data_IF_320077689887
#
_entry.id   IF_320077689887
#
_cell.length_a   1.000
_cell.length_b   1.000
_cell.length_c   1.000
_cell.angle_alpha   90.00
_cell.angle_beta   90.00
_cell.angle_gamma   90.00
#
_symmetry.space_group_name_H-M   'P 1'
#
loop_
_entity.id
_entity.type
_entity.pdbx_description
1 polymer ?
#
# COMPACT_ATOMS: atom_id res chain seq x y z
N UNK A 1 13.57 16.99 -31.65
CA UNK A 1 14.14 16.69 -30.35
C UNK A 1 13.05 16.44 -29.30
N UNK A 2 12.84 15.05 -29.10
CA UNK A 2 11.77 14.58 -27.73
C UNK A 2 13.16 14.47 -26.77
N UNK A 3 12.76 15.06 -25.33
CA UNK A 3 13.51 14.45 -24.48
C UNK A 3 13.20 13.78 -23.43
N UNK A 4 13.44 12.65 -23.18
CA UNK A 4 12.75 11.14 -23.03
C UNK A 4 13.65 10.88 -20.82
N UNK A 5 12.36 10.17 -21.02
CA UNK A 5 12.50 9.81 -19.16
C UNK A 5 14.71 9.39 -19.40
N UNK A 6 14.98 8.44 -20.11
CA UNK A 6 15.99 8.06 -20.32
C UNK A 6 17.16 9.36 -20.12
N UNK A 7 17.10 10.48 -20.95
CA UNK A 7 17.93 11.44 -21.17
C UNK A 7 17.90 12.21 -19.77
N UNK A 8 16.73 12.16 -19.42
CA UNK A 8 16.38 12.79 -17.89
C UNK A 8 17.39 12.42 -16.41
N UNK A 9 17.46 11.07 -17.15
CA UNK A 9 17.98 10.44 -15.62
C UNK A 9 19.63 10.27 -15.91
N UNK A 10 19.77 10.32 -17.17
CA UNK A 10 21.25 10.27 -17.71
C UNK A 10 22.14 11.94 -17.12
N UNK A 11 21.37 12.72 -17.27
CA UNK A 11 21.47 13.86 -17.02
C UNK A 11 21.74 14.41 -15.18
N UNK A 12 20.52 13.56 -14.70
CA UNK A 12 20.86 13.63 -13.05
C UNK A 12 19.99 14.45 -12.95
N UNK A 13 18.87 14.63 -13.79
CA UNK A 13 17.21 15.34 -13.00
C UNK A 13 16.30 14.82 -12.66
N UNK A 14 16.67 13.27 -13.14
CA UNK A 14 15.72 12.27 -12.75
C UNK A 14 15.74 11.66 -11.61
N UNK A 15 15.33 10.42 -10.78
CA UNK A 15 15.73 9.44 -10.03
C UNK A 15 15.65 8.16 -11.45
N UNK A 16 16.02 7.51 -10.73
CA UNK A 16 15.30 5.95 -11.52
C UNK A 16 14.55 5.21 -10.90
N UNK A 17 13.33 4.76 -11.71
CA UNK A 17 12.07 4.23 -10.94
C UNK A 17 12.28 2.84 -10.47
N UNK A 18 11.92 1.92 -9.38
CA UNK A 18 11.62 0.55 -8.96
C UNK A 18 10.32 0.87 -8.62
N UNK A 19 9.67 -0.19 -9.56
CA UNK A 19 8.33 -0.19 -9.66
C UNK A 19 7.77 -1.79 -8.59
N UNK A 20 7.14 -1.94 -7.91
CA UNK A 20 6.77 -3.25 -6.88
C UNK A 20 5.71 -3.40 -7.55
N UNK A 21 4.93 -4.68 -8.14
CA UNK A 21 4.08 -5.27 -8.74
C UNK A 21 4.03 -6.47 -7.57
N UNK A 22 2.76 -6.28 -6.92
CA UNK A 22 2.68 -6.94 -5.59
C UNK A 22 0.85 -8.13 -5.98
N UNK A 23 1.43 -9.47 -6.06
CA UNK A 23 0.25 -10.03 -6.55
C UNK A 23 0.23 -11.95 -5.63
N UNK A 24 -0.75 -12.03 -5.47
CA UNK A 24 -1.35 -13.01 -4.15
C UNK A 24 -1.52 -14.18 -5.25
N UNK A 25 -0.78 -15.04 -4.62
CA UNK A 25 -1.26 -16.72 -5.42
C UNK A 25 -2.17 -17.82 -5.04
N UNK A 26 -2.88 -16.94 -3.84
CA UNK A 26 -4.37 -17.93 -3.35
C UNK A 26 -4.95 -16.87 -3.22
N UNK A 27 -6.11 -16.13 -3.76
CA UNK A 27 -6.68 -15.68 -3.81
C UNK A 27 -8.36 -16.13 -3.65
N UNK A 28 -9.39 -16.00 -2.47
CA UNK A 28 -10.18 -17.24 -2.43
C UNK A 28 -11.60 -16.25 -2.09
N UNK A 29 -12.17 -16.54 -3.51
CA UNK A 29 -13.38 -16.15 -3.45
C UNK A 29 -14.44 -17.12 -2.71
N UNK A 30 -15.70 -16.60 -1.93
CA UNK A 30 -16.65 -17.63 -1.72
C UNK A 30 -17.78 -16.51 -2.01
N UNK A 31 -18.71 -17.29 -2.34
CA UNK A 31 -20.20 -16.87 -3.46
C UNK A 31 -21.10 -17.76 -2.19
N UNK A 32 -22.05 -16.73 -1.70
CA UNK A 32 -22.85 -17.01 -0.80
C UNK A 32 -24.25 -17.03 -2.01
N UNK A 33 -24.89 -17.85 -2.45
CA UNK A 33 -26.24 -18.21 -3.48
C UNK A 33 -27.19 -19.22 -2.07
N UNK A 34 -27.84 -18.24 -1.48
CA UNK A 34 -28.65 -19.02 -0.55
C UNK A 34 -27.89 -20.15 0.47
N UNK A 35 -27.99 -21.58 0.31
CA UNK A 35 -28.22 -22.25 1.69
C UNK A 35 -26.80 -22.90 1.14
N UNK A 36 -26.18 -22.84 -0.41
CA UNK A 36 -25.38 -23.12 -0.87
C UNK A 36 -24.30 -21.95 -1.06
N UNK A 37 -22.87 -22.31 -0.44
CA UNK A 37 -21.49 -21.32 -0.83
C UNK A 37 -20.39 -22.42 -1.39
N UNK A 38 -20.21 -21.56 -2.68
CA UNK A 38 -19.19 -22.11 -3.59
C UNK A 38 -18.03 -21.21 -3.26
N UNK A 39 -17.01 -22.26 -3.30
CA UNK A 39 -15.38 -21.74 -3.08
C UNK A 39 -14.82 -21.82 -4.32
N UNK A 40 -13.99 -20.46 -4.87
CA UNK A 40 -13.33 -20.25 -6.09
C UNK A 40 -12.28 -19.92 -5.65
N UNK A 41 -10.98 -20.82 -5.66
CA UNK A 41 -9.28 -19.95 -5.76
C UNK A 41 -8.85 -19.62 -7.29
N UNK A 42 -8.25 -18.34 -6.77
CA UNK A 42 -7.23 -17.88 -8.34
C UNK A 42 -5.90 -17.51 -7.82
N UNK A 43 -4.98 -17.71 -8.84
CA UNK A 43 -3.40 -18.21 -8.72
C UNK A 43 -3.05 -16.42 -9.08
N UNK A 44 -3.93 -15.98 -9.18
CA UNK A 44 -3.10 -14.61 -9.29
C UNK A 44 -4.14 -13.16 -8.75
N UNK A 45 -3.84 -11.87 -8.83
CA UNK A 45 -5.08 -11.08 -8.85
C UNK A 45 -5.61 -10.47 -10.21
N UNK A 46 -4.46 -11.04 -11.36
CA UNK A 46 -4.83 -10.98 -12.92
C UNK A 46 -5.83 -11.91 -13.10
N UNK A 47 -5.95 -12.93 -12.73
CA UNK A 47 -6.91 -14.22 -12.69
C UNK A 47 -7.97 -14.01 -12.00
N UNK A 48 -8.44 -13.36 -10.68
CA UNK A 48 -9.53 -13.09 -10.27
C UNK A 48 -10.12 -11.89 -10.75
N UNK A 49 -9.43 -10.78 -11.68
CA UNK A 49 -10.08 -10.15 -11.87
C UNK A 49 -10.75 -10.11 -13.26
N UNK A 50 -9.81 -11.21 -14.08
CA UNK A 50 -10.57 -11.90 -15.31
C UNK A 50 -11.53 -12.87 -15.17
N UNK A 51 -11.87 -13.49 -14.38
CA UNK A 51 -12.63 -14.97 -14.24
C UNK A 51 -13.56 -15.01 -13.12
N UNK A 52 -13.66 -13.83 -12.00
CA UNK A 52 -14.58 -12.91 -11.41
C UNK A 52 -15.46 -12.35 -11.48
N UNK A 53 -16.29 -11.68 -10.67
CA UNK A 53 -16.91 -10.22 -10.69
C UNK A 53 -16.62 -9.54 -9.97
N UNK A 54 -15.18 -9.59 -9.31
CA UNK A 54 -14.80 -8.86 -8.23
C UNK A 54 -13.83 -8.05 -9.18
N UNK A 55 -14.54 -6.38 -8.32
CA UNK A 55 -13.85 -5.45 -9.30
C UNK A 55 -12.40 -5.19 -8.55
N UNK A 56 -11.43 -4.29 -9.16
CA UNK A 56 -10.39 -3.61 -8.69
C UNK A 56 -10.92 -2.69 -7.54
N UNK A 57 -11.78 -2.04 -7.84
CA UNK A 57 -11.94 -0.90 -6.75
C UNK A 57 -12.70 -1.44 -5.66
N UNK A 58 -12.81 -2.94 -5.38
CA UNK A 58 -13.53 -3.73 -4.33
C UNK A 58 -12.03 -4.61 -3.46
N UNK A 59 -10.96 -4.69 -4.16
CA UNK A 59 -9.85 -5.28 -3.94
C UNK A 59 -8.98 -4.08 -3.04
N UNK A 60 -9.11 -2.97 -3.41
CA UNK A 60 -8.72 -2.00 -2.88
C UNK A 60 -9.20 -1.44 -1.53
N UNK A 61 -10.19 -1.76 -1.07
CA UNK A 61 -11.09 -1.41 0.36
C UNK A 61 -10.36 -2.79 1.10
N UNK A 62 -9.89 -4.08 1.04
CA UNK A 62 -9.03 -5.05 1.85
C UNK A 62 -8.40 -4.53 2.13
N UNK A 63 -8.85 -4.74 3.86
CA UNK A 63 -7.17 -4.65 5.06
C UNK A 63 -6.12 -5.12 4.46
N UNK A 64 -6.20 -6.76 4.04
CA UNK A 64 -5.42 -8.08 3.48
C UNK A 64 -4.25 -7.12 2.24
N UNK A 65 -5.10 -6.58 1.33
CA UNK A 65 -4.44 -5.72 0.34
C UNK A 65 -3.57 -4.36 0.60
N UNK A 66 -4.34 -3.48 1.54
CA UNK A 66 -4.00 -1.85 1.66
C UNK A 66 -2.46 -2.92 2.74
N UNK A 67 -2.61 -3.14 3.92
CA UNK A 67 -1.38 -3.24 4.21
C UNK A 67 -0.26 -4.13 4.09
N UNK A 68 -0.39 -4.78 2.94
CA UNK A 68 1.22 -5.39 2.54
C UNK A 68 1.60 -4.44 1.50
N UNK A 69 0.93 -3.23 1.44
CA UNK A 69 1.62 -2.15 0.19
C UNK A 69 1.94 -1.46 0.87
N UNK A 70 1.49 -1.17 2.15
CA UNK A 70 1.72 0.29 3.03
C UNK A 70 2.88 -0.22 3.67
N UNK A 71 2.75 -1.49 3.85
CA UNK A 71 3.97 -2.03 5.00
C UNK A 71 5.87 -2.18 3.79
N UNK A 72 5.36 -2.28 2.82
CA UNK A 72 6.49 -2.46 1.92
C UNK A 72 6.73 -0.99 1.76
N UNK A 73 6.38 0.49 1.43
CA UNK A 73 6.17 1.29 1.25
C UNK A 73 7.09 2.01 2.86
N UNK A 74 6.31 1.65 3.97
CA UNK A 74 6.68 2.38 5.54
C UNK A 74 8.24 1.28 5.60
N UNK A 75 8.93 -0.03 5.16
CA UNK A 75 10.08 -0.33 5.03
C UNK A 75 10.65 0.20 4.22
N UNK A 76 10.53 0.38 2.94
CA UNK A 76 11.23 1.27 2.28
C UNK A 76 11.45 2.85 2.60
N UNK A 77 10.89 3.47 3.49
CA UNK A 77 10.85 4.43 3.32
C UNK A 77 11.47 4.56 5.23
N UNK A 78 11.54 3.84 5.87
CA UNK A 78 12.89 3.74 6.90
C UNK A 78 14.06 3.50 6.88
N UNK A 79 14.00 2.73 5.48
CA UNK A 79 15.38 2.29 4.47
C UNK A 79 15.88 3.81 4.51
N UNK A 80 15.39 4.59 3.36
CA UNK A 80 15.59 5.87 3.01
C UNK A 80 16.03 7.02 3.95
N UNK A 81 14.72 6.83 5.27
CA UNK A 81 15.25 8.02 6.07
C UNK A 81 16.29 7.87 6.86
N UNK A 82 17.15 6.82 6.88
CA UNK A 82 18.77 6.25 7.12
C UNK A 82 19.63 7.11 7.02
N UNK A 83 19.17 7.74 5.37
CA UNK A 83 20.17 8.60 4.45
C UNK A 83 19.99 9.87 4.18
N UNK A 84 18.65 10.33 4.16
CA UNK A 84 17.76 11.47 3.83
C UNK A 84 16.61 11.22 4.82
N UNK A 85 17.08 12.01 5.79
CA UNK A 85 15.76 12.10 7.34
C UNK A 85 14.57 12.87 6.85
N UNK A 86 14.59 13.97 5.63
CA UNK A 86 13.44 14.73 5.35
C UNK A 86 12.54 13.43 4.38
N UNK A 87 13.05 12.74 3.81
CA UNK A 87 12.25 11.56 2.79
C UNK A 87 10.92 11.18 3.06
N UNK A 88 10.25 11.41 2.32
CA UNK A 88 8.55 11.08 2.27
C UNK A 88 8.06 10.32 1.48
N UNK A 89 6.29 9.21 1.89
CA UNK A 89 6.06 8.69 0.78
C UNK A 89 4.43 9.75 0.68
N UNK A 90 4.33 9.19 -0.39
CA UNK A 90 3.13 9.46 -0.96
C UNK A 90 1.96 7.58 -1.37
N UNK A 91 0.92 8.30 -1.04
CA UNK A 91 -0.37 7.31 -0.86
C UNK A 91 -0.81 7.91 -1.91
N UNK A 92 -2.03 7.46 -3.30
CA UNK A 92 -2.63 7.76 -4.00
C UNK A 92 -4.18 6.87 -3.95
N UNK A 93 -4.73 7.33 -3.29
CA UNK A 93 -6.56 6.66 -2.89
C UNK A 93 -7.50 6.83 -3.95
N UNK A 94 -8.05 6.13 -3.94
CA UNK A 94 -9.50 6.20 -4.76
C UNK A 94 -10.47 7.50 -4.61
N UNK A 95 -10.80 7.47 -3.09
CA UNK A 95 -11.83 8.38 -2.74
C UNK A 95 -11.35 8.70 -1.35
N UNK A 96 -12.30 9.15 -0.77
CA UNK A 96 -12.13 10.08 0.53
C UNK A 96 -11.94 9.56 1.63
N UNK A 97 -13.05 8.51 1.38
CA UNK A 97 -13.26 7.32 2.69
C UNK A 97 -12.16 6.38 2.61
N UNK A 98 -11.83 5.81 1.17
CA UNK A 98 -10.34 5.13 1.36
C UNK A 98 -9.22 5.47 1.46
N UNK A 99 -9.25 7.14 1.37
CA UNK A 99 -8.02 7.84 2.33
C UNK A 99 -7.83 7.68 3.86
N UNK A 100 -9.24 7.81 4.05
CA UNK A 100 -9.67 7.60 5.59
C UNK A 100 -8.82 6.45 6.58
N UNK A 101 -9.08 5.26 5.33
CA UNK A 101 -8.62 3.83 5.77
C UNK A 101 -7.40 3.74 5.87
N UNK A 102 -6.83 4.18 4.55
CA UNK A 102 -5.64 4.22 4.59
C UNK A 102 -4.57 4.90 5.51
N UNK A 103 -5.38 6.16 6.01
CA UNK A 103 -4.58 6.96 7.01
C UNK A 103 -4.85 6.28 8.77
N UNK A 104 -5.81 5.41 8.90
CA UNK A 104 -5.97 4.31 9.53
C UNK A 104 -4.99 3.60 10.00
N UNK A 105 -4.68 2.93 8.81
CA UNK A 105 -3.97 1.98 8.57
C UNK A 105 -2.54 2.42 8.96
N UNK A 106 -1.93 3.55 8.62
CA UNK A 106 -0.64 4.17 8.45
C UNK A 106 -0.88 5.12 10.45
N UNK A 107 -1.38 5.16 10.63
CA UNK A 107 -1.80 5.12 12.26
C UNK A 107 -1.28 4.32 13.46
N UNK A 108 -2.25 3.09 12.63
CA UNK A 108 -1.99 1.75 13.39
C UNK A 108 -0.09 1.30 13.37
N UNK A 109 0.27 1.67 12.11
CA UNK A 109 1.69 1.87 11.97
C UNK A 109 2.49 2.67 12.72
N UNK A 110 1.72 3.54 13.45
CA UNK A 110 2.72 4.75 14.16
C UNK A 110 2.78 6.14 13.40
N UNK A 111 2.45 6.50 12.29
CA UNK A 111 3.15 7.32 11.39
C UNK A 111 1.81 8.57 11.31
N UNK A 112 2.29 8.97 11.05
CA UNK A 112 1.66 10.96 11.03
C UNK A 112 1.30 11.01 9.66
N UNK A 113 0.33 10.87 8.96
CA UNK A 113 -0.19 11.21 7.90
C UNK A 113 -1.08 12.41 7.38
N UNK A 114 -0.93 13.00 6.16
CA UNK A 114 -1.52 14.29 5.76
C UNK A 114 -2.67 14.02 4.42
N UNK A 115 -3.58 13.95 5.27
CA UNK A 115 -4.95 13.95 3.66
C UNK A 115 -4.93 14.90 2.50
N UNK A 116 -4.88 14.80 1.87
CA UNK A 116 -5.40 15.91 0.85
C UNK A 116 -6.00 15.49 -0.33
N UNK A 117 -7.31 16.09 -0.97
CA UNK A 117 -8.47 15.91 -1.56
C UNK A 117 -8.67 16.96 -2.12
N UNK A 118 -9.46 17.20 -3.26
CA UNK A 118 -9.97 18.21 -4.40
C UNK A 118 -11.22 19.11 -3.45
N UNK A 119 -11.51 18.82 -2.10
CA UNK A 119 -12.52 19.05 -1.32
C UNK A 119 -11.69 19.94 -0.35
N UNK A 120 -10.51 20.05 0.48
CA UNK A 120 -9.44 20.29 1.58
C UNK A 120 -9.65 21.90 0.89
N UNK A 121 -9.91 22.69 1.48
CA UNK A 121 -9.87 23.98 1.28
C UNK A 121 -8.44 24.64 1.62
N UNK A 122 -7.89 25.11 0.98
CA UNK A 122 -6.48 25.78 0.56
C UNK A 122 -5.63 24.67 0.80
N UNK A 123 -5.98 23.59 -0.64
CA UNK A 123 -5.14 22.12 -0.62
C UNK A 123 -3.69 22.66 -0.90
N UNK A 124 -3.35 23.76 -1.58
CA UNK A 124 -1.92 24.49 -1.73
C UNK A 124 -1.09 24.59 -1.01
N UNK A 125 -1.92 25.22 0.05
CA UNK A 125 -1.23 25.80 1.72
C UNK A 125 -0.90 24.32 2.26
N UNK A 126 -2.04 23.18 2.43
CA UNK A 126 -1.33 21.79 3.38
C UNK A 126 -0.70 21.55 2.70
N UNK A 127 -0.27 21.90 1.04
CA UNK A 127 0.59 21.06 0.32
C UNK A 127 1.77 21.60 0.74
N UNK A 128 1.76 22.80 0.46
CA UNK A 128 3.59 23.46 1.02
C UNK A 128 3.65 24.04 2.14
N UNK A 129 3.00 23.17 3.19
CA UNK A 129 3.13 23.27 4.50
C UNK A 129 3.99 21.90 4.47
N UNK A 130 3.36 20.93 3.90
CA UNK A 130 3.81 19.24 3.83
C UNK A 130 5.01 19.15 3.15
N UNK A 131 5.40 20.08 2.46
CA UNK A 131 7.01 20.01 1.65
C UNK A 131 7.82 20.65 2.48
N UNK A 132 7.57 21.03 3.74
CA UNK A 132 8.55 21.85 4.62
C UNK A 132 8.80 21.57 6.08
N UNK A 133 7.69 20.46 6.41
CA UNK A 133 7.39 19.41 7.25
C UNK A 133 8.12 18.04 7.70
N UNK A 134 8.51 17.39 8.91
CA UNK A 134 8.80 17.02 8.87
C UNK A 134 8.40 15.35 8.68
N UNK A 135 6.64 15.37 8.68
CA UNK A 135 5.71 14.30 8.15
C UNK A 135 5.72 13.86 7.06
N UNK A 136 5.75 12.50 7.53
CA UNK A 136 6.38 11.36 7.02
C UNK A 136 5.64 10.54 5.52
N UNK A 137 4.10 11.09 5.25
CA UNK A 137 3.36 10.47 4.75
C UNK A 137 2.19 11.54 4.17
N UNK A 138 1.83 11.70 2.99
CA UNK A 138 0.99 12.57 2.17
C UNK A 138 -0.31 11.47 1.85
N UNK A 139 -1.25 11.57 2.45
CA UNK A 139 -2.56 10.67 1.26
C UNK A 139 -3.49 11.52 0.09
N UNK A 140 -3.33 11.56 -0.80
CA UNK A 140 -4.39 12.03 -1.91
C UNK A 140 -5.47 11.19 -2.71
N UNK A 141 -6.40 11.80 -2.53
CA UNK A 141 -7.82 11.72 -3.73
C UNK A 141 -7.46 12.39 -5.16
N UNK A 142 -7.54 11.91 -5.82
CA UNK A 142 -7.55 12.65 -7.28
C UNK A 142 -6.41 13.77 -7.27
N UNK A 143 -6.95 14.58 -7.06
CA UNK A 143 -5.70 15.86 -7.08
C UNK A 143 -4.84 15.77 -5.92
N UNK A 144 -3.38 15.40 -6.74
CA UNK A 144 -2.80 16.28 -6.18
C UNK A 144 -2.44 17.29 -7.25
N UNK A 145 -2.64 18.45 -6.95
CA UNK A 145 -2.74 19.61 -7.83
C UNK A 145 -1.83 19.58 -8.92
N UNK A 146 -2.27 19.95 -10.16
CA UNK A 146 -1.29 20.42 -11.14
C UNK A 146 -0.29 21.17 -11.02
N UNK A 147 0.65 21.34 -11.51
CA UNK A 147 2.07 22.22 -11.32
C UNK A 147 2.30 22.32 -9.19
N UNK A 148 2.05 21.35 -8.30
CA UNK A 148 2.80 21.37 -7.18
C UNK A 148 3.96 20.04 -7.40
N UNK A 149 4.90 20.50 -6.87
CA UNK A 149 6.05 20.10 -6.31
C UNK A 149 6.42 19.85 -5.06
N UNK A 150 6.42 18.62 -4.59
CA UNK A 150 7.38 18.19 -3.50
C UNK A 150 8.07 17.12 -3.54
N UNK A 151 9.77 17.29 -3.71
CA UNK A 151 10.94 16.57 -4.25
C UNK A 151 11.74 15.90 -3.09
N UNK A 152 10.80 15.70 -1.91
CA UNK A 152 11.08 14.73 -0.98
C UNK A 152 10.50 13.89 -0.86
N UNK A 153 9.32 13.46 -1.99
CA UNK A 153 8.64 12.32 -2.07
C UNK A 153 9.78 11.11 -3.07
N UNK A 154 9.84 10.56 -2.26
CA UNK A 154 11.00 9.23 -3.13
C UNK A 154 9.98 7.73 -3.03
N UNK A 155 8.76 7.98 -2.26
CA UNK A 155 8.49 6.34 -2.05
C UNK A 155 6.59 6.74 -2.33
N UNK A 156 6.13 5.60 -3.21
CA UNK A 156 4.71 5.73 -3.73
C UNK A 156 3.89 4.58 -3.31
N UNK A 157 2.78 4.48 -2.96
CA UNK A 157 1.82 3.55 -2.19
C UNK A 157 0.40 4.16 -3.53
N UNK A 158 0.69 2.97 -4.57
CA UNK A 158 -0.47 2.90 -5.73
C UNK A 158 -1.91 2.52 -5.10
N UNK A 159 -2.73 2.84 -4.92
CA UNK A 159 -3.95 2.36 -3.82
C UNK A 159 -5.14 3.27 -4.66
N UNK A 160 -4.96 3.14 -5.76
CA UNK A 160 -5.89 4.61 -6.55
C UNK A 160 -6.57 3.25 -7.92
N UNK A 161 -8.09 3.43 -7.74
CA UNK A 161 -9.14 2.90 -8.66
C UNK A 161 -8.45 3.52 -10.58
N UNK A 162 -8.07 4.44 -10.27
CA UNK A 162 -7.16 4.97 -11.41
C UNK A 162 -6.55 4.37 -12.77
N UNK A 163 -6.62 3.85 -13.61
CA UNK A 163 -6.15 2.86 -14.73
C UNK A 163 -5.52 3.83 -15.86
N UNK A 164 -5.72 4.81 -16.16
CA UNK A 164 -5.09 5.73 -17.29
C UNK A 164 -3.72 5.60 -17.16
N UNK A 165 -3.13 5.48 -18.04
CA UNK A 165 -1.78 5.76 -18.84
C UNK A 165 -0.88 7.11 -17.99
N UNK A 166 -1.88 8.18 -19.03
CA UNK A 166 -1.50 9.69 -17.71
C UNK A 166 -1.21 9.82 -16.39
N UNK A 167 -2.70 8.65 -16.15
CA UNK A 167 -2.79 9.28 -14.83
C UNK A 167 -1.52 8.95 -13.86
N UNK A 168 -0.80 7.48 -14.50
CA UNK A 168 -0.34 6.79 -13.98
C UNK A 168 1.53 7.42 -13.86
N UNK A 169 1.54 8.12 -15.12
CA UNK A 169 2.82 9.08 -15.49
C UNK A 169 2.86 10.00 -14.55
N UNK A 170 1.65 11.13 -14.49
CA UNK A 170 1.33 11.91 -13.40
C UNK A 170 2.05 11.65 -11.89
N UNK A 171 1.34 10.41 -11.42
CA UNK A 171 1.41 10.05 -9.99
C UNK A 171 3.41 9.55 -10.21
N UNK A 172 3.92 8.94 -11.15
CA UNK A 172 5.07 8.39 -10.96
C UNK A 172 6.22 9.91 -11.38
N UNK A 173 5.91 10.34 -11.83
CA UNK A 173 6.34 11.38 -12.28
C UNK A 173 6.32 12.89 -10.56
N UNK A 174 6.01 12.45 -9.81
CA UNK A 174 6.03 12.76 -8.63
C UNK A 174 7.02 13.09 -7.65
N UNK A 175 7.42 11.33 -7.83
CA UNK A 175 8.26 10.52 -7.35
C UNK A 175 9.64 10.42 -7.95
N UNK A 176 9.48 11.09 -9.11
CA UNK A 176 10.75 11.05 -10.08
C UNK A 176 11.78 11.97 -9.74
N UNK A 177 11.66 13.31 -8.95
CA UNK A 177 12.33 14.37 -9.10
C UNK A 177 13.13 14.18 -8.00
N UNK A 178 14.23 14.21 -8.75
CA UNK A 178 15.96 14.09 -8.05
C UNK A 178 16.49 15.47 -7.04
N UNK A 179 17.19 15.40 -5.84
CA UNK A 179 17.15 16.47 -4.92
C UNK A 179 18.40 16.24 -4.58
N UNK A 180 19.37 16.81 -5.46
CA UNK A 180 20.75 16.44 -4.46
C UNK A 180 21.37 15.19 -5.28
N UNK A 181 22.70 15.11 -4.58
CA UNK A 181 23.27 13.86 -5.67
C UNK A 181 22.85 12.64 -5.08
N UNK A 182 22.91 12.54 -3.86
CA UNK A 182 22.60 11.14 -3.25
C UNK A 182 20.83 10.77 -3.32
N UNK A 183 20.39 11.31 -4.29
CA UNK A 183 18.99 10.56 -4.47
C UNK A 183 18.89 10.47 -5.96
N UNK A 184 18.99 9.49 -6.04
CA UNK A 184 19.08 8.83 -7.27
C UNK A 184 18.09 6.96 -7.76
N UNK A 185 17.03 7.21 -6.54
CA UNK A 185 15.94 6.25 -7.12
C UNK A 185 14.76 6.82 -5.81
N UNK A 186 13.16 6.15 -6.86
CA UNK A 186 12.10 6.50 -6.56
C UNK A 186 11.49 4.85 -6.76
N UNK A 187 10.44 4.65 -5.42
CA UNK A 187 9.95 3.22 -5.40
C UNK A 187 8.48 3.52 -5.89
N UNK A 188 7.98 2.90 -6.52
CA UNK A 188 6.08 2.75 -6.66
C UNK A 188 6.13 1.14 -6.35
N UNK A 189 4.98 1.14 -5.21
CA UNK A 189 4.44 -0.21 -4.51
C UNK A 189 2.88 -0.23 -4.88
N UNK A 190 2.41 -1.11 -6.22
CA UNK A 190 1.25 -1.35 -6.34
C UNK A 190 0.93 -2.79 -6.42
N UNK A 191 -0.38 -3.57 -6.97
CA UNK A 191 -0.91 -4.44 -7.24
C UNK A 191 -0.54 -4.97 -8.07
N UNK A 192 -0.04 -6.23 -9.10
CA UNK A 192 -0.08 -6.53 -9.86
C UNK A 192 -1.36 -6.54 -11.15
N UNK A 193 -1.92 -5.53 -11.24
CA UNK A 193 -3.11 -5.46 -11.89
C UNK A 193 -3.10 -5.31 -13.41
N UNK A 194 -3.28 -6.19 -14.44
CA UNK A 194 -3.08 -6.13 -15.89
C UNK A 194 -2.60 -4.96 -16.70
N UNK A 195 -3.67 -4.15 -16.34
CA UNK A 195 -3.64 -2.69 -17.14
C UNK A 195 -2.10 -1.90 -16.63
N UNK A 196 -2.03 -1.81 -15.20
CA UNK A 196 -0.95 -0.91 -14.15
C UNK A 196 0.42 -1.57 -14.41
N UNK A 197 0.02 -3.31 -14.61
CA UNK A 197 1.31 -3.87 -14.87
C UNK A 197 2.20 -3.55 -16.55
N UNK A 198 1.34 -3.44 -17.78
CA UNK A 198 1.57 -2.94 -18.82
C UNK A 198 1.93 -1.35 -18.94
N UNK A 199 1.29 -0.44 -18.09
CA UNK A 199 1.77 0.73 -18.26
C UNK A 199 3.58 0.61 -17.24
N UNK A 200 3.92 -0.22 -16.42
CA UNK A 200 5.19 -0.16 -16.04
C UNK A 200 6.01 -1.22 -16.62
N UNK A 201 5.51 -2.00 -17.13
CA UNK A 201 6.52 -2.41 -18.82
C UNK A 201 6.75 -1.80 -19.86
N UNK A 202 6.02 -0.65 -19.99
CA UNK A 202 6.49 0.57 -21.29
C UNK A 202 7.06 1.39 -20.63
N UNK A 203 7.01 1.60 -19.50
CA UNK A 203 7.97 2.62 -18.44
C UNK A 203 9.33 2.31 -18.21
N UNK A 204 9.73 0.23 -18.09
CA UNK A 204 10.54 0.23 -18.29
C UNK A 204 11.28 -0.16 -20.18
N UNK A 205 10.55 -0.11 -21.00
CA UNK A 205 10.67 -0.10 -22.29
C UNK A 205 11.51 1.24 -22.57
N UNK A 206 10.90 2.38 -21.94
CA UNK A 206 11.41 3.88 -22.79
C UNK A 206 12.63 4.45 -21.38
N UNK A 207 13.27 3.25 -21.16
CA UNK A 207 14.65 3.25 -20.52
C UNK A 207 15.85 2.82 -21.07
N UNK A 208 17.00 2.78 -20.93
CA UNK A 208 18.25 2.46 -20.95
C UNK A 208 18.66 0.72 -20.52
N UNK A 209 19.31 -0.18 -21.56
CA UNK A 209 18.86 -2.12 -21.56
C UNK A 209 20.02 -2.08 -20.03
N UNK A 210 20.64 -1.43 -19.78
CA UNK A 210 21.52 -1.62 -18.06
C UNK A 210 20.35 -1.63 -17.25
N UNK A 211 19.20 -1.15 -17.55
CA UNK A 211 18.21 -0.66 -16.00
C UNK A 211 17.49 -1.91 -16.32
N UNK A 212 16.65 -2.35 -17.14
CA UNK A 212 15.55 -2.86 -16.81
C UNK A 212 15.59 -4.65 -16.20
N UNK A 213 15.40 -4.90 -15.30
CA UNK A 213 15.24 -6.21 -14.79
C UNK A 213 13.89 -6.26 -14.02
N UNK A 214 13.15 -7.47 -14.71
CA UNK A 214 11.78 -8.19 -13.56
C UNK A 214 12.88 -9.06 -12.66
N UNK A 215 12.58 -8.93 -11.48
CA UNK A 215 13.16 -9.72 -10.20
C UNK A 215 11.90 -10.45 -9.09
N UNK A 216 11.88 -11.40 -9.40
CA UNK A 216 10.92 -11.86 -8.01
C UNK A 216 11.50 -12.24 -7.19
N UNK A 217 10.56 -11.46 -6.07
CA UNK A 217 10.87 -11.52 -4.66
C UNK A 217 9.83 -11.89 -3.91
N UNK A 218 10.45 -13.01 -2.91
CA UNK A 218 9.55 -13.48 -1.85
C UNK A 218 9.72 -13.18 -0.71
N UNK A 219 8.71 -12.94 0.29
CA UNK A 219 8.27 -12.51 1.51
C UNK A 219 9.00 -13.23 2.38
N UNK A 220 9.99 -12.83 3.25
CA UNK A 220 10.28 -13.55 4.50
C UNK A 220 9.11 -14.31 5.35
N UNK A 221 8.27 -15.02 5.85
CA UNK A 221 6.78 -15.39 6.27
C UNK A 221 6.61 -14.48 7.73
N UNK A 222 5.53 -13.51 7.73
CA UNK A 222 5.62 -12.78 8.47
C UNK A 222 4.27 -14.09 10.37
N UNK A 223 5.55 -13.94 10.67
CA UNK A 223 5.16 -14.59 11.88
C UNK A 223 4.72 -13.64 12.87
N UNK A 224 3.15 -13.84 13.40
CA UNK A 224 2.62 -12.85 14.18
C UNK A 224 2.87 -13.40 15.66
N UNK A 225 3.60 -14.22 16.11
CA UNK A 225 4.03 -15.17 18.01
C UNK A 225 4.83 -15.01 18.04
N UNK A 226 5.75 -13.74 17.90
CA UNK A 226 7.06 -13.75 18.08
C UNK A 226 6.74 -12.71 19.72
N UNK A 227 6.31 -13.10 20.62
CA UNK A 227 6.24 -12.47 21.96
C UNK A 227 7.55 -12.47 22.66
N UNK A 228 7.98 -10.87 22.97
CA UNK A 228 9.35 -11.24 23.75
C UNK A 228 9.36 -11.87 25.13
N UNK A 229 10.51 -12.44 25.18
CA UNK A 229 10.28 -12.74 26.59
C UNK A 229 10.71 -12.51 27.41
N UNK A 230 10.04 -11.71 28.90
CA UNK A 230 11.00 -10.84 30.10
C UNK A 230 12.10 -11.27 30.80
N UNK A 231 13.17 -11.28 30.78
CA UNK A 231 14.19 -11.71 31.48
C UNK A 231 14.11 -11.12 32.85
N UNK A 232 14.12 -11.59 34.35
CA UNK A 232 13.73 -11.25 35.22
C UNK A 232 14.41 -10.69 36.43
N UNK A 233 13.59 -10.24 37.53
CA UNK A 233 14.45 -10.19 38.85
C UNK A 233 13.94 -10.25 39.75
N UNK A 234 14.61 -10.44 40.94
CA UNK A 234 14.15 -11.27 42.16
C UNK A 234 13.98 -10.04 43.50
N UNK A 235 13.06 -10.29 44.50
CA UNK A 235 13.01 -9.09 45.31
C UNK A 235 11.76 -9.96 46.16
N UNK A 236 12.19 -10.36 47.68
CA UNK A 236 11.36 -10.69 48.55
C UNK A 236 10.74 -9.70 49.51
N UNK A 237 9.59 -9.74 50.01
CA UNK A 237 8.99 -10.60 51.38
C UNK A 237 7.81 -10.28 51.88
N UNK A 238 7.15 -11.02 52.38
CA UNK A 238 6.23 -11.17 53.15
C UNK A 238 4.65 -10.00 53.64
N UNK A 239 3.44 -10.07 53.58
CA UNK A 239 2.79 -11.14 53.65
C UNK A 239 1.67 -11.15 54.66
N UNK A 240 0.67 -12.31 54.17
CA UNK A 240 -0.89 -11.99 55.33
C UNK A 240 -1.61 -10.98 55.05
N UNK A 241 -3.38 -11.32 54.54
CA UNK A 241 -3.96 -12.52 54.15
C UNK A 241 -5.16 -11.66 54.26
N UNK A 242 -6.80 -12.20 53.98
CA UNK A 242 -7.03 -13.74 53.41
C UNK A 242 -8.22 -13.85 53.30
N UNK A 243 -8.85 -14.79 52.74
CA UNK A 243 -10.53 -15.35 52.54
C UNK A 243 -11.29 -14.60 51.32
N UNK A 244 -11.64 -15.29 50.58
CA UNK A 244 -12.93 -14.81 50.11
C UNK A 244 -13.18 -15.25 48.27
N UNK A 245 -13.77 -16.70 48.33
CA UNK A 245 -14.66 -17.06 47.32
C UNK A 245 -15.49 -17.08 45.99
N UNK A 246 -15.05 -17.36 45.06
CA UNK A 246 -15.78 -17.78 43.83
C UNK A 246 -15.87 -16.99 42.53
N UNK A 247 -15.79 -18.51 41.55
CA UNK A 247 -16.43 -18.14 40.19
C UNK A 247 -16.23 -18.26 38.97
N UNK A 248 -16.26 -19.70 38.04
CA UNK A 248 -16.41 -19.99 36.94
C UNK A 248 -15.62 -19.14 35.60
N UNK A 249 -15.42 -19.76 34.88
CA UNK A 249 -14.69 -19.59 33.38
C UNK A 249 -15.85 -19.18 31.80
N UNK A 250 -15.63 -19.48 31.35
CA UNK A 250 -14.87 -18.63 30.11
C UNK A 250 -15.47 -17.89 28.80
N UNK A 251 -15.10 -17.19 27.43
CA UNK A 251 -16.03 -16.73 26.79
C UNK A 251 -15.14 -15.90 25.44
N UNK A 252 -14.93 -16.43 24.50
CA UNK A 252 -14.63 -15.86 23.11
C UNK A 252 -14.15 -14.70 22.47
N UNK A 253 -13.45 -13.67 22.49
CA UNK A 253 -13.31 -12.35 21.97
C UNK A 253 -14.27 -12.50 20.39
N UNK A 254 -14.57 -11.49 19.55
CA UNK A 254 -15.78 -11.30 18.46
C UNK A 254 -14.56 -11.27 17.46
N UNK A 255 -14.54 -12.03 16.31
CA UNK A 255 -13.67 -11.09 15.22
C UNK A 255 -14.53 -10.67 13.94
N UNK A 256 -14.33 -9.51 13.65
CA UNK A 256 -15.25 -8.59 12.72
C UNK A 256 -15.32 -9.19 11.44
N UNK A 257 -15.87 -10.24 11.13
CA UNK A 257 -16.11 -10.33 9.56
C UNK A 257 -17.11 -9.00 8.85
N UNK A 258 -16.34 -8.45 8.09
CA UNK A 258 -16.98 -7.21 7.29
C UNK A 258 -18.19 -7.66 6.64
N UNK A 259 -19.39 -7.79 7.13
CA UNK A 259 -20.23 -8.84 5.50
C UNK A 259 -21.16 -6.88 4.65
N UNK A 260 -20.95 -7.18 3.77
CA UNK A 260 -21.31 -5.94 2.37
C UNK A 260 -22.37 -6.43 2.41
N UNK A 261 -23.90 -6.06 2.83
CA UNK A 261 -25.33 -6.44 2.06
C UNK A 261 -25.83 -4.87 1.48
N UNK A 262 -25.41 -5.32 0.05
CA UNK A 262 -26.06 -4.25 -0.88
C UNK A 262 -27.71 -4.39 -1.24
N UNK A 263 -28.39 -3.29 -0.78
CA UNK A 263 -29.74 -2.91 -0.34
C UNK A 263 -30.24 -2.98 -2.12
N UNK A 264 -31.24 -3.83 -2.96
CA UNK A 264 -31.91 -2.98 -3.63
C UNK A 264 -32.29 -4.43 -4.43
N UNK A 265 -33.12 -5.20 -4.21
CA UNK A 265 -34.05 -5.82 -4.73
C UNK A 265 -33.60 -6.85 -6.27
N UNK A 266 -33.02 -7.74 -6.31
CA UNK A 266 -32.56 -8.80 -6.84
C UNK A 266 -32.02 -10.04 -5.78
N UNK A 267 -32.05 -11.37 -6.05
CA UNK A 267 -30.87 -12.30 -5.50
C UNK A 267 -29.85 -12.65 -5.96
N UNK A 268 -29.53 -11.67 -5.81
CA UNK A 268 -27.99 -11.43 -5.83
C UNK A 268 -26.89 -12.40 -5.73
N UNK A 269 -25.96 -13.11 -5.83
CA UNK A 269 -25.11 -13.59 -4.75
C UNK A 269 -24.16 -12.72 -3.89
N UNK A 270 -24.05 -13.27 -2.51
CA UNK A 270 -23.04 -12.16 -2.14
C UNK A 270 -21.80 -12.51 -1.87
N UNK A 271 -20.80 -11.87 -2.21
CA UNK A 271 -18.86 -12.50 -2.47
C UNK A 271 -18.61 -11.73 -1.47
N UNK A 272 -17.74 -12.64 -0.74
CA UNK A 272 -16.62 -12.26 -0.11
C UNK A 272 -15.06 -13.06 -0.50
N UNK A 273 -14.34 -12.11 -1.08
CA UNK A 273 -12.74 -11.86 -0.98
C UNK A 273 -11.95 -12.30 0.23
N UNK A 274 -10.94 -13.20 -0.08
CA UNK A 274 -10.19 -13.24 1.42
C UNK A 274 -8.72 -13.38 0.48
N UNK A 275 -7.63 -13.09 1.06
CA UNK A 275 -6.66 -13.25 1.04
C UNK A 275 -5.58 -14.09 1.56
N UNK A 276 -4.64 -14.50 0.68
CA UNK A 276 -3.61 -15.71 1.94
C UNK A 276 -2.65 -14.35 1.90
N UNK A 277 -1.96 -14.69 3.61
CA UNK A 277 -0.87 -13.96 3.69
C UNK A 277 0.41 -14.59 3.05
N UNK A 278 0.50 -14.74 2.17
CA UNK A 278 1.43 -15.53 0.48
C UNK A 278 1.31 -14.43 -0.43
N UNK A 279 2.03 -13.55 -0.03
CA UNK A 279 2.25 -12.28 -1.64
C UNK A 279 3.68 -12.57 -1.94
N UNK A 280 3.67 -12.09 -3.59
CA UNK A 280 4.58 -12.03 -4.63
C UNK A 280 4.90 -10.72 -4.37
N UNK A 281 5.99 -10.28 -4.72
CA UNK A 281 6.50 -9.41 -5.46
C UNK A 281 7.21 -9.17 -6.66
N UNK A 282 6.99 -8.35 -7.82
CA UNK A 282 7.93 -8.31 -8.93
C UNK A 282 8.26 -7.04 -8.99
N UNK A 283 9.83 -6.58 -8.52
CA UNK A 283 10.40 -5.77 -8.93
C UNK A 283 10.92 -5.33 -10.28
N UNK A 284 10.20 -4.82 -10.79
CA UNK A 284 10.91 -4.18 -12.31
C UNK A 284 11.49 -2.71 -11.80
N UNK A 285 13.00 -3.14 -11.64
CA UNK A 285 14.20 -2.82 -11.47
C UNK A 285 14.53 -1.85 -12.03
N UNK A 286 14.80 -0.42 -12.44
CA UNK A 286 14.98 0.25 -13.56
C UNK A 286 16.63 0.29 -12.73
N UNK A 287 17.71 -0.48 -12.93
CA UNK A 287 19.37 -0.03 -12.50
C UNK A 287 20.30 0.81 -12.60
#
# INVERSE_FOLDING_TARGET
>A
YRYGLKDAIADGVCRSPRIVLLDNQKVKLTEGLGADSSVRLFPSIAKLLGESPVTYEELLRHDEVINPILDLGYSKLNELRQIKPDAAGLVVATDIEHAQQIAQALEAMGEECRIVTNKTPDAQQVINAFRSNTCRWIVAVGMISEGTDIPRLQVCCYLSRIRTELHYRQVLGRVLRRTGESDDQAWLFMLAEPTLQGFAERIADDLPDDLAVLRDVQMPGFNPDSRPEPMGASGHVKGIGDAGLGGAEPGIGSQATNIISLGGFANEPAYQVSFSQHYRQQLLACF
#
